data_IF_109429094479
#
_entry.id   IF_109429094479
#
_cell.length_a   1.000
_cell.length_b   1.000
_cell.length_c   1.000
_cell.angle_alpha   90.00
_cell.angle_beta   90.00
_cell.angle_gamma   90.00
#
_symmetry.space_group_name_H-M   'P 1'
#
loop_
_entity.id
_entity.type
_entity.pdbx_description
1 polymer ?
#
# COMPACT_ATOMS: atom_id res chain seq x y z
N UNK A 1 -3.62 29.88 -58.62
CA UNK A 1 -3.47 29.08 -58.45
C UNK A 1 -3.76 27.40 -59.03
N UNK A 2 -2.98 26.78 -59.88
CA UNK A 2 -3.70 25.98 -60.64
C UNK A 2 -3.85 24.56 -59.30
N UNK A 3 -5.13 24.00 -59.06
CA UNK A 3 -5.00 22.98 -58.51
C UNK A 3 -4.26 22.03 -58.37
N UNK A 4 -3.89 21.15 -59.50
CA UNK A 4 -2.98 20.19 -59.74
C UNK A 4 -1.48 20.21 -58.64
N UNK A 5 -1.10 21.81 -58.91
CA UNK A 5 0.23 21.79 -58.11
C UNK A 5 -0.01 21.78 -56.55
N UNK A 6 -1.26 22.15 -55.92
CA UNK A 6 -1.66 21.94 -54.86
C UNK A 6 -1.69 20.91 -54.18
N UNK A 7 -2.37 20.00 -54.85
CA UNK A 7 -2.05 18.48 -55.08
C UNK A 7 -0.56 17.58 -54.73
N UNK A 8 0.20 18.08 -55.71
CA UNK A 8 1.57 17.62 -55.52
C UNK A 8 2.36 17.78 -54.33
N UNK A 9 2.21 18.98 -53.74
CA UNK A 9 2.68 19.81 -52.56
C UNK A 9 1.92 19.16 -51.74
N UNK A 10 0.48 18.94 -51.68
CA UNK A 10 0.28 17.95 -50.58
C UNK A 10 0.11 16.52 -50.33
N UNK A 11 0.69 15.99 -51.83
CA UNK A 11 1.30 14.32 -51.60
C UNK A 11 2.51 14.68 -50.71
N UNK A 12 3.66 15.49 -51.17
CA UNK A 12 4.73 15.68 -50.30
C UNK A 12 4.50 15.80 -48.76
N UNK A 13 4.13 17.14 -48.46
CA UNK A 13 3.89 17.55 -47.56
C UNK A 13 3.07 16.85 -46.12
N UNK A 14 1.76 16.34 -46.80
CA UNK A 14 0.80 15.15 -45.93
C UNK A 14 2.29 14.09 -45.17
N UNK A 15 2.90 13.16 -45.96
CA UNK A 15 3.89 11.82 -45.30
C UNK A 15 4.23 12.73 -44.01
N UNK A 16 5.17 14.13 -44.51
CA UNK A 16 5.95 14.56 -43.47
C UNK A 16 5.05 15.06 -42.11
N UNK A 17 3.89 15.89 -42.36
CA UNK A 17 3.32 16.08 -41.17
C UNK A 17 2.63 14.85 -40.26
N UNK A 18 2.39 13.83 -41.35
CA UNK A 18 1.88 12.49 -40.64
C UNK A 18 2.70 11.90 -39.66
N UNK A 19 4.33 11.92 -40.42
CA UNK A 19 5.13 11.23 -39.60
C UNK A 19 5.44 11.56 -38.25
N UNK A 20 5.47 13.82 -38.59
CA UNK A 20 6.00 14.32 -37.29
C UNK A 20 4.95 14.03 -35.98
N UNK A 21 3.16 14.36 -36.49
CA UNK A 21 1.92 13.65 -35.36
C UNK A 21 2.47 12.35 -34.83
N UNK A 22 2.45 11.20 -35.62
CA UNK A 22 3.04 10.27 -35.07
C UNK A 22 4.02 10.19 -33.84
N UNK A 23 5.15 10.78 -34.52
CA UNK A 23 6.23 10.76 -33.93
C UNK A 23 5.64 11.12 -32.27
N UNK A 24 5.22 12.64 -32.61
CA UNK A 24 4.48 13.13 -31.03
C UNK A 24 3.93 12.51 -30.11
N UNK A 25 2.69 12.05 -31.06
CA UNK A 25 1.72 10.89 -30.36
C UNK A 25 2.46 9.42 -29.92
N UNK A 26 3.17 8.96 -30.61
CA UNK A 26 4.14 7.83 -29.94
C UNK A 26 4.84 8.25 -29.09
N UNK A 27 6.03 9.06 -29.05
CA UNK A 27 6.55 9.83 -27.52
C UNK A 27 6.17 9.90 -26.27
N UNK A 28 4.64 10.86 -26.68
CA UNK A 28 3.76 11.10 -25.49
C UNK A 28 3.33 9.64 -24.56
N UNK A 29 2.91 9.02 -25.67
CA UNK A 29 1.88 7.82 -25.08
C UNK A 29 3.14 6.97 -24.40
N UNK A 30 4.52 6.53 -25.19
CA UNK A 30 5.63 5.94 -24.78
C UNK A 30 6.11 6.38 -23.09
N UNK A 31 5.89 7.53 -23.06
CA UNK A 31 6.57 8.54 -21.71
C UNK A 31 5.82 7.97 -20.62
N UNK A 32 4.43 8.32 -21.17
CA UNK A 32 3.24 7.84 -20.17
C UNK A 32 3.43 6.86 -20.01
N UNK A 33 3.33 5.75 -20.96
CA UNK A 33 3.52 3.70 -20.44
C UNK A 33 4.28 4.04 -19.32
N UNK A 34 5.76 4.38 -19.91
CA UNK A 34 6.90 4.10 -18.62
C UNK A 34 6.83 4.71 -17.72
N UNK A 35 6.16 5.80 -17.10
CA UNK A 35 5.90 6.45 -15.78
C UNK A 35 4.74 5.89 -14.96
N UNK A 36 3.79 4.93 -15.97
CA UNK A 36 3.03 3.99 -15.42
C UNK A 36 3.75 2.30 -14.81
N UNK A 37 4.43 2.28 -15.34
CA UNK A 37 5.35 1.03 -15.44
C UNK A 37 6.30 0.88 -14.13
N UNK A 38 6.97 1.96 -14.20
CA UNK A 38 7.90 2.78 -13.05
C UNK A 38 7.17 2.63 -11.76
N UNK A 39 6.01 3.57 -11.82
CA UNK A 39 5.27 3.52 -10.81
C UNK A 39 4.43 2.39 -10.14
N UNK A 40 4.30 1.32 -10.78
CA UNK A 40 3.79 -0.17 -10.78
C UNK A 40 5.21 -0.86 -10.25
N UNK A 41 6.48 -0.46 -10.47
CA UNK A 41 7.66 -1.45 -9.98
C UNK A 41 7.95 -1.40 -8.88
N UNK A 42 7.75 -0.53 -8.25
CA UNK A 42 7.90 0.79 -6.73
C UNK A 42 6.73 0.57 -6.25
N UNK A 43 5.42 0.33 -6.41
CA UNK A 43 4.07 -0.11 -5.66
C UNK A 43 3.96 -1.91 -5.20
N UNK A 44 4.15 -2.45 -5.98
CA UNK A 44 4.35 -3.67 -5.60
C UNK A 44 5.79 -4.06 -4.27
N UNK A 45 7.11 -3.31 -4.23
CA UNK A 45 7.44 -3.65 -2.99
C UNK A 45 6.82 -3.10 -1.96
N UNK A 46 6.72 -1.57 -2.26
CA UNK A 46 5.47 -1.14 -1.32
C UNK A 46 4.67 -1.89 -0.21
N UNK A 47 3.74 -1.94 -0.94
CA UNK A 47 2.72 -3.07 -0.17
C UNK A 47 3.23 -4.39 0.58
N UNK A 48 4.20 -5.28 -0.47
CA UNK A 48 5.18 -6.24 0.26
C UNK A 48 5.72 -5.75 1.70
N UNK A 49 6.42 -4.59 1.84
CA UNK A 49 6.84 -3.99 2.88
C UNK A 49 5.85 -3.96 4.11
N UNK A 50 4.96 -3.21 3.82
CA UNK A 50 3.53 -3.10 4.81
C UNK A 50 3.17 -4.56 4.96
N UNK A 51 2.53 -5.03 4.35
CA UNK A 51 1.66 -6.91 4.09
C UNK A 51 2.88 -7.51 4.82
N UNK A 52 3.84 -7.64 5.15
CA UNK A 52 4.73 -8.31 6.22
C UNK A 52 4.75 -8.20 7.31
N UNK A 53 4.95 -6.58 7.90
CA UNK A 53 4.79 -6.24 9.31
C UNK A 53 3.40 -6.54 9.58
N UNK A 54 2.06 -6.32 8.75
CA UNK A 54 1.01 -5.94 9.50
C UNK A 54 0.46 -8.05 9.59
N UNK A 55 0.96 -8.88 8.57
CA UNK A 55 1.22 -10.21 8.61
C UNK A 55 1.90 -10.99 9.96
N UNK A 56 2.98 -10.15 10.38
CA UNK A 56 3.77 -10.61 11.58
C UNK A 56 2.98 -10.01 12.43
N UNK A 57 2.26 -9.20 12.32
CA UNK A 57 1.61 -8.49 13.75
C UNK A 57 0.24 -8.87 14.49
N UNK A 58 -0.32 -9.52 12.90
CA UNK A 58 -1.36 -10.63 13.17
C UNK A 58 -1.57 -12.21 13.64
N UNK A 59 -0.07 -12.88 13.53
CA UNK A 59 0.61 -14.06 14.04
C UNK A 59 0.74 -13.97 15.35
N UNK A 60 0.63 -12.50 15.87
CA UNK A 60 1.24 -12.04 17.28
C UNK A 60 -0.11 -11.79 17.81
N UNK A 61 -0.87 -11.68 17.64
CA UNK A 61 -2.28 -11.42 18.08
C UNK A 61 -3.03 -12.67 18.35
N UNK A 62 -3.15 -13.64 17.09
CA UNK A 62 -3.53 -14.82 16.93
C UNK A 62 -2.97 -15.82 17.97
N UNK A 63 -1.34 -15.62 18.85
CA UNK A 63 -0.85 -16.17 19.32
C UNK A 63 -1.43 -15.91 20.87
N UNK A 64 -1.52 -14.77 21.46
CA UNK A 64 -2.27 -13.85 22.53
C UNK A 64 -3.99 -14.29 22.80
N UNK A 65 -4.56 -14.71 21.35
CA UNK A 65 -5.70 -15.10 21.43
C UNK A 65 -5.72 -16.80 21.75
N UNK A 66 -5.24 -17.25 21.57
CA UNK A 66 -5.48 -18.88 21.40
C UNK A 66 -4.70 -19.35 22.80
N UNK A 67 -4.14 -18.86 23.35
CA UNK A 67 -3.48 -19.16 24.84
C UNK A 67 -2.76 -20.69 24.53
N UNK A 68 -2.28 -21.06 23.24
CA UNK A 68 -1.98 -22.48 22.55
C UNK A 68 -0.45 -22.41 22.93
N UNK A 69 -0.12 -23.78 23.54
CA UNK A 69 1.41 -24.05 23.30
C UNK A 69 1.86 -24.66 22.48
N UNK A 70 0.79 -24.98 21.79
CA UNK A 70 1.25 -25.30 19.92
C UNK A 70 1.18 -23.94 18.73
N UNK A 71 0.56 -22.90 18.81
CA UNK A 71 1.29 -21.50 18.18
C UNK A 71 2.42 -21.27 19.09
N UNK A 72 3.71 -21.52 18.87
CA UNK A 72 4.79 -21.32 19.24
C UNK A 72 5.06 -19.88 19.00
N UNK A 73 5.11 -18.92 20.51
CA UNK A 73 5.03 -17.47 19.87
C UNK A 73 5.96 -17.23 19.17
N UNK A 74 5.43 -16.58 18.51
CA UNK A 74 6.64 -16.07 16.80
C UNK A 74 7.50 -15.82 17.50
N UNK A 75 8.84 -15.96 17.25
CA UNK A 75 9.99 -15.68 17.89
C UNK A 75 10.45 -14.68 17.76
N UNK A 76 10.22 -13.88 16.24
CA UNK A 76 10.26 -12.65 16.03
C UNK A 76 8.86 -11.47 15.89
N UNK A 77 8.61 -11.93 16.62
CA UNK A 77 7.17 -11.32 17.47
C UNK A 77 8.19 -9.78 18.02
N UNK A 78 7.47 -8.71 17.60
CA UNK A 78 8.15 -6.97 18.20
C UNK A 78 7.68 -6.77 19.08
N UNK A 79 6.10 -6.93 19.75
CA UNK A 79 5.18 -6.30 20.36
C UNK A 79 4.43 -5.30 19.66
N UNK A 80 3.82 -4.95 20.44
CA UNK A 80 2.50 -3.86 19.69
C UNK A 80 3.05 -2.32 19.49
N UNK A 81 3.92 -1.92 20.46
CA UNK A 81 4.64 -0.82 19.86
C UNK A 81 6.36 -0.83 19.03
N UNK A 82 6.50 -2.05 18.78
CA UNK A 82 7.32 -2.33 17.67
C UNK A 82 6.87 -1.92 16.67
N UNK A 83 6.21 -2.70 16.44
CA UNK A 83 4.69 -3.09 15.30
C UNK A 83 4.36 -1.57 14.88
N UNK A 84 4.09 -0.87 15.67
CA UNK A 84 3.76 0.49 15.01
C UNK A 84 5.09 1.65 14.58
N UNK A 85 5.97 1.69 15.05
CA UNK A 85 6.82 2.26 14.62
C UNK A 85 7.71 1.43 13.07
N UNK A 86 7.75 0.24 12.76
CA UNK A 86 7.84 -0.60 11.75
C UNK A 86 6.45 -0.16 10.91
N UNK A 87 6.00 0.37 11.04
CA UNK A 87 4.74 0.39 10.14
C UNK A 87 4.83 1.64 9.79
N UNK A 88 5.01 2.95 10.68
CA UNK A 88 5.02 4.47 10.07
C UNK A 88 6.34 4.32 9.77
N UNK A 89 7.78 3.72 9.92
CA UNK A 89 8.30 3.77 8.86
C UNK A 89 8.36 3.10 7.94
N UNK A 90 7.63 2.23 7.46
CA UNK A 90 7.15 1.37 5.81
C UNK A 90 6.12 2.57 5.76
N UNK A 91 5.02 3.46 6.14
CA UNK A 91 4.36 4.24 5.74
C UNK A 91 5.25 5.43 5.03
N UNK A 92 6.22 6.08 5.97
CA UNK A 92 6.83 6.87 5.26
C UNK A 92 7.45 6.74 3.88
N UNK A 93 8.14 5.86 3.99
CA UNK A 93 8.79 5.33 2.28
C UNK A 93 8.27 5.46 1.68
N UNK A 94 7.11 4.53 1.83
CA UNK A 94 5.83 4.15 0.66
C UNK A 94 4.65 4.67 0.65
N UNK A 95 4.51 5.62 1.28
CA UNK A 95 3.02 6.78 1.28
C UNK A 95 2.97 7.70 -0.34
N UNK A 96 3.88 7.65 -1.52
CA UNK A 96 3.95 7.89 -2.35
C UNK A 96 3.01 6.85 -3.75
N UNK A 97 3.52 5.69 -3.22
CA UNK A 97 2.90 4.49 -4.06
C UNK A 97 1.35 4.26 -3.64
N UNK A 98 1.07 4.83 -2.20
CA UNK A 98 -0.74 4.57 -1.66
C UNK A 98 -1.23 5.49 -2.42
N UNK A 99 -2.63 4.77 -2.14
CA UNK A 99 -3.74 5.42 -2.32
C UNK A 99 -4.43 6.27 -1.69
N UNK A 100 -4.79 7.15 -1.52
CA UNK A 100 -5.45 7.79 -0.04
C UNK A 100 -6.32 7.15 0.95
N UNK A 101 -6.93 6.17 0.36
CA UNK A 101 -7.63 4.92 1.14
C UNK A 101 -6.99 4.21 1.97
N UNK A 102 -5.87 3.49 0.75
CA UNK A 102 -5.07 2.86 1.85
C UNK A 102 -4.06 3.71 3.15
N UNK A 103 -3.68 5.05 2.83
CA UNK A 103 -2.94 5.89 3.64
C UNK A 103 -3.85 5.84 4.45
N UNK A 104 -5.11 6.25 4.77
CA UNK A 104 -5.90 6.92 6.10
C UNK A 104 -6.05 4.79 6.66
N UNK A 105 -6.33 4.10 6.05
CA UNK A 105 -6.39 2.80 6.92
C UNK A 105 -5.20 2.27 7.71
N UNK A 106 -3.81 2.58 6.85
CA UNK A 106 -2.55 2.15 8.14
C UNK A 106 -2.60 3.20 9.21
N UNK A 107 -3.31 4.58 9.14
CA UNK A 107 -2.85 5.63 10.24
C UNK A 107 -4.14 5.32 10.79
N UNK A 108 -5.07 4.88 10.43
CA UNK A 108 -6.02 4.33 11.84
C UNK A 108 -5.85 3.19 12.35
N UNK A 109 -5.33 2.02 11.39
CA UNK A 109 -4.42 1.13 12.38
C UNK A 109 -3.44 1.24 13.00
N UNK A 110 -2.74 2.39 13.01
CA UNK A 110 -1.53 2.87 13.83
C UNK A 110 -2.59 3.25 15.55
N UNK A 111 -3.16 4.03 15.09
CA UNK A 111 -4.02 5.08 16.29
C UNK A 111 -4.65 3.48 17.00
N UNK A 112 -5.15 2.73 16.60
CA UNK A 112 -5.51 1.09 17.48
C UNK A 112 -4.60 0.56 17.70
N UNK A 113 -3.65 0.58 17.47
CA UNK A 113 -2.43 -0.21 18.27
C UNK A 113 -2.09 0.33 19.24
N UNK A 114 -2.11 1.98 18.88
CA UNK A 114 -1.78 2.70 19.98
C UNK A 114 -2.73 2.91 21.35
N UNK A 115 -3.83 3.02 21.05
CA UNK A 115 -5.03 2.72 22.25
C UNK A 115 -4.82 1.64 22.36
N UNK A 116 -4.94 0.19 21.94
CA UNK A 116 -4.72 -1.01 22.65
C UNK A 116 -3.26 -1.02 23.54
N UNK A 117 -1.68 -0.44 23.38
CA UNK A 117 -0.67 -0.57 24.35
C UNK A 117 -1.00 0.27 25.32
N UNK A 118 -1.89 1.20 25.04
CA UNK A 118 -2.13 2.30 26.15
C UNK A 118 -3.42 2.24 27.31
N UNK A 119 -4.11 0.57 26.40
CA UNK A 119 -5.20 -0.03 27.30
C UNK A 119 -4.51 -0.74 28.11
N UNK A 120 -3.83 -1.41 28.03
CA UNK A 120 -2.26 -2.66 28.39
C UNK A 120 -2.15 -2.21 29.29
N UNK A 121 -1.28 -1.05 29.45
CA UNK A 121 -0.25 -0.31 30.11
C UNK A 121 -1.11 0.30 31.10
N UNK A 122 -2.41 1.02 31.38
CA UNK A 122 -3.11 1.36 32.13
C UNK A 122 -4.07 0.31 33.20
N UNK A 123 -4.01 -0.64 32.70
CA UNK A 123 -4.25 -2.40 33.33
C UNK A 123 -3.62 -2.87 34.32
N UNK A 124 -2.37 -2.89 33.53
CA UNK A 124 -1.25 -3.14 34.09
C UNK A 124 -0.91 -2.68 35.61
N UNK A 125 -1.22 -1.61 35.46
CA UNK A 125 -1.08 -0.02 36.49
C UNK A 125 -2.05 0.01 37.60
N UNK A 126 -3.33 -0.60 36.97
CA UNK A 126 -4.16 -0.49 37.85
C UNK A 126 -4.31 -1.62 38.96
N UNK A 127 -3.73 -2.89 38.35
CA UNK A 127 -4.49 -4.46 38.82
C UNK A 127 -5.64 -4.75 38.49
N UNK A 128 -6.23 -4.38 37.63
CA UNK A 128 -7.73 -4.95 36.84
C UNK A 128 -7.18 -6.42 36.43
N UNK A 129 -8.13 -7.06 36.75
CA UNK A 129 -8.17 -8.05 35.95
C UNK A 129 -8.94 -8.04 34.84
N UNK A 130 -7.99 -7.65 33.34
CA UNK A 130 -8.24 -7.17 32.10
C UNK A 130 -9.17 -8.39 31.79
N UNK A 131 -10.12 -8.37 31.26
CA UNK A 131 -10.85 -9.27 30.16
C UNK A 131 -9.94 -9.22 29.05
N UNK A 132 -9.66 -10.37 28.68
CA UNK A 132 -8.47 -10.18 27.26
C UNK A 132 -8.54 -9.00 26.22
N UNK A 133 -7.51 -8.78 26.40
CA UNK A 133 -7.63 -7.75 25.43
C UNK A 133 -8.37 -7.87 24.11
N UNK A 134 -9.08 -6.90 23.39
CA UNK A 134 -9.84 -7.52 21.87
C UNK A 134 -9.11 -8.11 21.14
N UNK A 135 -7.55 -8.79 21.06
CA UNK A 135 -7.05 -8.91 19.84
C UNK A 135 -7.83 -9.74 18.61
N UNK A 136 -8.91 -10.49 19.31
CA UNK A 136 -9.72 -10.77 17.92
C UNK A 136 -10.17 -9.40 17.00
N UNK A 137 -10.40 -8.35 17.87
CA UNK A 137 -10.76 -7.13 16.85
C UNK A 137 -10.13 -6.61 16.36
N UNK A 138 -8.51 -6.91 16.90
CA UNK A 138 -7.66 -5.87 16.16
C UNK A 138 -7.09 -6.50 15.16
N UNK A 139 -7.26 -8.27 15.11
CA UNK A 139 -6.93 -9.70 14.21
C UNK A 139 -7.85 -9.19 12.74
N UNK A 140 -9.21 -8.93 13.02
CA UNK A 140 -10.03 -8.07 11.90
C UNK A 140 -9.65 -6.99 11.29
N UNK A 141 -9.58 -5.86 12.35
CA UNK A 141 -8.63 -4.94 11.88
C UNK A 141 -7.37 -4.85 10.61
N UNK A 142 -6.82 -5.59 11.13
CA UNK A 142 -5.55 -6.02 10.59
C UNK A 142 -5.31 -6.44 8.80
N UNK A 143 -6.36 -7.50 8.59
CA UNK A 143 -7.18 -8.19 7.85
C UNK A 143 -8.01 -7.20 7.07
N UNK A 144 -8.84 -6.33 7.29
CA UNK A 144 -9.32 -5.29 6.68
C UNK A 144 -8.19 -4.46 6.04
N UNK A 145 -7.17 -3.96 6.68
CA UNK A 145 -6.28 -2.91 5.58
C UNK A 145 -5.51 -3.77 4.71
N UNK A 146 -4.76 -4.60 4.92
CA UNK A 146 -4.77 -6.04 4.00
C UNK A 146 -5.33 -5.83 2.66
N UNK A 147 -6.41 -6.12 2.78
CA UNK A 147 -7.67 -6.22 1.97
C UNK A 147 -7.67 -4.81 1.40
N UNK A 148 -7.74 -3.93 2.31
CA UNK A 148 -7.74 -2.56 1.51
C UNK A 148 -6.56 -2.24 0.33
N UNK A 149 -5.52 -2.80 1.03
CA UNK A 149 -3.73 -2.39 0.30
C UNK A 149 -3.97 -3.18 -1.06
N UNK A 150 -4.63 -4.57 -0.82
CA UNK A 150 -4.84 -5.60 -2.18
C UNK A 150 -5.32 -5.26 -3.32
N UNK A 151 -6.39 -4.51 -2.81
CA UNK A 151 -7.37 -3.72 -3.25
C UNK A 151 -6.57 -2.49 -4.19
N UNK A 152 -5.75 -1.75 -3.34
CA UNK A 152 -5.00 -0.89 -4.19
C UNK A 152 -3.87 -1.19 -5.35
N UNK A 153 -3.63 -2.54 -5.03
CA UNK A 153 -2.97 -3.50 -6.36
C UNK A 153 -3.65 -3.51 -7.19
N UNK A 154 -4.98 -3.90 -7.04
CA UNK A 154 -5.98 -4.55 -8.40
C UNK A 154 -6.25 -3.40 -8.98
N UNK A 155 -5.76 -2.80 -10.13
CA UNK A 155 -6.14 -1.50 -10.69
C UNK A 155 -7.55 -2.30 -11.51
N UNK A 156 -8.47 -1.45 -10.92
CA UNK A 156 -9.71 -1.16 -12.28
C UNK A 156 -9.49 0.23 -13.25
#
# INVERSE_FOLDING_TARGET
>A
MDNSELFKWLAIASPIFSGVIVGIVSHTLSNRSKRIELLYQHKIPAFQEIYKILTDYKFELESNVYDSEFLESNPDSKGSLETVSLLNNAYIRNSIYLNKKSRQAIMDLVGKIHFMCSFQLTALQENFKIQKPPYVEMTIEVNKVIEILYKDLNIK
#
